data_IF_773322885853
#
_entry.id   IF_773322885853
#
_cell.length_a   1.000
_cell.length_b   1.000
_cell.length_c   1.000
_cell.angle_alpha   90.00
_cell.angle_beta   90.00
_cell.angle_gamma   90.00
#
_symmetry.space_group_name_H-M   'P 1'
#
loop_
_entity.id
_entity.type
_entity.pdbx_description
1 polymer ?
#
# COMPACT_ATOMS: atom_id res chain seq x y z
N UNK A 1 6.37 -7.74 25.23
CA UNK A 1 5.91 -6.37 26.42
C UNK A 1 6.31 -5.28 25.74
N UNK A 2 7.47 -4.93 25.49
CA UNK A 2 7.57 -3.70 24.72
C UNK A 2 7.02 -3.59 23.30
N UNK A 3 7.37 -4.27 22.57
CA UNK A 3 6.93 -4.49 20.94
C UNK A 3 5.29 -4.48 21.39
N UNK A 4 4.42 -5.18 22.24
CA UNK A 4 3.44 -5.41 22.30
C UNK A 4 2.55 -3.99 22.05
N UNK A 5 3.55 -3.04 23.29
CA UNK A 5 2.60 -1.36 22.67
C UNK A 5 2.60 -1.08 21.59
N UNK A 6 3.74 -1.08 21.12
CA UNK A 6 3.88 -0.44 19.67
C UNK A 6 2.69 -1.87 18.70
N UNK A 7 2.64 -2.41 18.65
CA UNK A 7 1.32 -2.85 17.85
C UNK A 7 0.25 -2.72 18.67
N UNK A 8 0.13 -2.29 19.16
CA UNK A 8 -1.38 -1.51 19.61
C UNK A 8 -1.56 -0.42 19.13
N UNK A 9 -0.48 0.72 19.55
CA UNK A 9 -0.19 1.70 18.89
C UNK A 9 -0.13 1.92 17.07
N UNK A 10 0.23 1.18 16.55
CA UNK A 10 -0.23 0.94 15.33
C UNK A 10 -1.59 0.31 14.66
N UNK A 11 -2.13 -0.59 15.53
CA UNK A 11 -3.40 -0.84 15.09
C UNK A 11 -4.01 0.41 15.53
N UNK A 12 -4.22 1.23 16.30
CA UNK A 12 -4.52 2.57 16.58
C UNK A 12 -4.07 3.75 15.41
N UNK A 13 -3.40 3.73 14.86
CA UNK A 13 -2.77 4.49 13.53
C UNK A 13 -3.56 3.75 12.68
N UNK A 14 -3.52 3.00 12.16
CA UNK A 14 -4.46 2.15 10.88
C UNK A 14 -5.98 2.27 11.40
N UNK A 15 -6.30 1.92 12.82
CA UNK A 15 -7.85 2.35 12.97
C UNK A 15 -7.95 4.38 12.70
N UNK A 16 -7.09 5.11 13.13
CA UNK A 16 -7.28 6.71 12.40
C UNK A 16 -6.73 6.83 11.14
N UNK A 17 -6.26 6.45 10.49
CA UNK A 17 -5.82 6.35 9.28
C UNK A 17 -7.62 5.83 7.99
N UNK A 18 -8.29 4.92 8.83
CA UNK A 18 -9.72 4.24 8.07
C UNK A 18 -10.21 5.60 8.52
N UNK A 19 -10.29 5.73 9.38
CA UNK A 19 -11.48 7.01 9.53
C UNK A 19 -10.96 8.38 8.70
N UNK A 20 -9.82 8.61 9.07
CA UNK A 20 -9.31 9.78 7.88
C UNK A 20 -10.41 9.35 6.32
N UNK A 21 -10.08 8.29 5.91
CA UNK A 21 -10.32 8.32 4.55
C UNK A 21 -11.91 7.95 4.53
N UNK A 22 -12.43 8.45 5.19
CA UNK A 22 -14.11 8.61 5.42
C UNK A 22 -14.33 9.60 4.78
N UNK A 23 -15.17 10.09 3.55
CA UNK A 23 -15.70 11.31 2.96
C UNK A 23 -15.97 12.07 3.93
N UNK A 24 -17.02 11.92 4.85
CA UNK A 24 -17.65 12.96 5.66
C UNK A 24 -16.41 13.54 6.48
N UNK A 25 -15.65 13.13 6.66
CA UNK A 25 -14.71 13.93 7.48
C UNK A 25 -14.11 15.65 6.39
N UNK A 26 -13.76 16.57 7.00
CA UNK A 26 -13.49 18.12 6.68
C UNK A 26 -11.90 17.68 5.83
N UNK A 27 -11.34 18.56 5.69
CA UNK A 27 -9.60 18.72 5.66
C UNK A 27 -9.46 19.17 7.24
N UNK A 28 -10.27 19.68 7.67
CA UNK A 28 -10.01 20.56 9.69
C UNK A 28 -9.78 18.88 10.10
N UNK A 29 -10.62 18.41 9.88
CA UNK A 29 -10.71 16.76 11.01
C UNK A 29 -9.89 16.05 10.53
N UNK A 30 -9.19 16.16 9.07
CA UNK A 30 -8.12 15.22 8.62
C UNK A 30 -7.07 15.39 9.34
N UNK A 31 -6.34 16.60 9.47
CA UNK A 31 -5.31 17.62 10.10
C UNK A 31 -5.54 16.83 11.45
N UNK A 32 -6.52 17.13 12.05
CA UNK A 32 -6.49 16.37 13.58
C UNK A 32 -5.90 15.29 14.11
N UNK A 33 -6.68 14.17 13.11
CA UNK A 33 -5.99 12.92 12.73
C UNK A 33 -4.85 12.52 12.50
N UNK A 34 -4.27 13.25 11.85
CA UNK A 34 -2.80 13.17 11.16
C UNK A 34 -1.88 14.05 12.86
N UNK A 35 -2.29 14.29 13.02
CA UNK A 35 -1.51 15.17 14.47
C UNK A 35 -1.62 14.26 15.29
N UNK A 36 -2.88 13.66 16.26
CA UNK A 36 -2.98 12.54 16.54
C UNK A 36 -1.70 11.40 16.25
N UNK A 37 -1.83 10.87 14.80
CA UNK A 37 -0.78 9.81 14.48
C UNK A 37 0.72 10.20 14.54
N UNK A 38 0.76 11.47 14.27
CA UNK A 38 2.20 11.81 14.73
C UNK A 38 2.56 11.74 16.58
N UNK A 39 2.01 11.71 16.96
CA UNK A 39 1.92 11.90 18.37
C UNK A 39 1.92 10.69 18.65
N UNK A 40 1.43 9.70 17.94
CA UNK A 40 1.31 7.73 18.55
C UNK A 40 2.53 7.32 17.56
N UNK A 41 2.87 7.75 16.24
CA UNK A 41 4.37 7.52 15.74
C UNK A 41 5.61 7.95 17.11
N UNK A 42 6.21 9.32 17.64
CA UNK A 42 7.03 9.71 18.43
C UNK A 42 6.86 9.10 20.02
N UNK A 43 5.66 8.51 19.86
CA UNK A 43 5.62 7.38 21.49
C UNK A 43 5.72 5.67 20.65
N UNK A 44 6.04 5.67 19.70
CA UNK A 44 6.52 4.32 19.06
C UNK A 44 8.16 4.47 18.93
N UNK A 45 8.27 5.54 18.12
CA UNK A 45 9.75 5.63 18.60
C UNK A 45 10.66 5.62 20.15
N UNK A 46 9.55 6.35 20.71
CA UNK A 46 10.68 6.56 22.30
C UNK A 46 10.25 5.11 22.88
N UNK A 47 9.24 4.62 22.73
CA UNK A 47 9.50 3.03 23.29
C UNK A 47 11.11 2.16 22.25
N UNK A 48 10.72 2.18 20.96
CA UNK A 48 12.37 1.73 20.44
C UNK A 48 13.45 2.60 20.78
N UNK A 49 13.33 3.68 21.46
CA UNK A 49 14.83 3.98 21.81
C UNK A 49 15.24 4.33 23.33
N UNK A 50 13.91 3.77 23.90
CA UNK A 50 14.16 3.73 25.44
C UNK A 50 14.15 2.98 25.80
N UNK A 51 13.80 1.52 25.55
CA UNK A 51 13.61 0.13 25.87
C UNK A 51 15.05 -0.89 25.71
N UNK A 52 15.37 -0.56 27.09
CA UNK A 52 16.85 -0.88 27.24
C UNK A 52 17.13 -2.23 28.36
N UNK A 53 17.89 -2.51 28.76
CA UNK A 53 18.67 -3.79 29.58
C UNK A 53 20.19 -3.78 29.90
N UNK A 54 20.33 -3.42 30.99
CA UNK A 54 21.33 -3.05 31.44
C UNK A 54 22.41 -1.94 30.14
N UNK A 55 21.57 -0.84 30.24
CA UNK A 55 22.42 -0.10 29.56
C UNK A 55 22.27 -0.34 28.02
N UNK A 56 22.01 -1.61 27.48
CA UNK A 56 21.82 -2.08 25.63
C UNK A 56 20.37 -1.86 25.32
N UNK A 57 20.45 -0.97 24.47
CA UNK A 57 18.92 -0.68 23.65
C UNK A 57 19.10 -1.86 22.83
N UNK A 58 17.35 -2.52 23.04
CA UNK A 58 17.09 -3.60 22.80
C UNK A 58 16.03 -3.10 21.25
N UNK A 59 16.09 -2.49 20.83
CA UNK A 59 14.62 -2.28 19.86
C UNK A 59 15.36 -1.60 18.90
N UNK A 60 16.71 -0.52 18.99
CA UNK A 60 17.11 0.72 18.35
C UNK A 60 17.79 -0.41 17.05
N UNK A 61 17.46 -1.80 16.85
CA UNK A 61 18.47 -2.82 15.99
C UNK A 61 20.00 -2.42 16.01
N UNK A 62 20.46 -1.94 17.19
CA UNK A 62 22.00 -2.22 17.84
C UNK A 62 22.45 -3.37 18.21
N UNK A 63 20.99 -4.41 18.81
CA UNK A 63 21.24 -5.42 19.74
C UNK A 63 21.11 -6.70 18.28
N UNK A 64 22.41 -6.87 17.62
CA UNK A 64 23.02 -7.66 16.55
C UNK A 64 24.23 -8.72 17.41
N UNK A 65 23.91 -9.60 17.30
CA UNK A 65 24.48 -10.46 17.59
C UNK A 65 25.08 -11.21 18.73
N UNK A 66 24.09 -10.54 19.58
CA UNK A 66 24.42 -10.54 21.35
C UNK A 66 24.26 -12.01 21.87
N UNK A 67 25.64 -12.38 22.07
CA UNK A 67 25.76 -14.04 22.70
C UNK A 67 25.75 -14.44 24.20
N UNK A 68 24.83 -15.37 24.29
CA UNK A 68 24.89 -15.73 25.64
C UNK A 68 25.05 -16.97 26.13
N UNK A 69 25.97 -17.01 27.21
CA UNK A 69 26.57 -18.38 27.57
C UNK A 69 25.83 -19.02 27.99
N UNK A 70 25.54 -20.04 27.84
CA UNK A 70 24.29 -21.43 28.03
C UNK A 70 24.94 -22.49 29.05
N UNK A 71 26.15 -23.12 28.96
CA UNK A 71 26.91 -24.08 29.37
C UNK A 71 28.16 -23.60 29.67
N UNK A 72 28.76 -25.20 30.48
CA UNK A 72 29.77 -25.20 31.33
C UNK A 72 30.97 -25.07 30.22
N UNK A 73 31.41 -25.66 29.18
CA UNK A 73 32.26 -25.48 28.43
C UNK A 73 32.15 -24.17 27.30
N UNK A 74 33.88 -23.85 27.23
CA UNK A 74 33.78 -22.47 26.25
C UNK A 74 33.07 -22.98 24.65
N UNK A 75 32.26 -21.75 24.36
CA UNK A 75 31.71 -21.46 23.18
C UNK A 75 29.98 -22.12 22.83
N UNK A 76 29.44 -22.46 23.81
CA UNK A 76 28.28 -22.88 24.38
C UNK A 76 27.10 -21.49 24.57
N UNK A 77 27.00 -20.90 23.18
CA UNK A 77 26.08 -19.63 24.06
C UNK A 77 24.80 -19.50 22.75
N UNK A 78 24.21 -18.88 22.99
CA UNK A 78 22.80 -18.63 22.16
C UNK A 78 23.12 -17.58 21.65
N UNK A 79 22.89 -17.13 20.44
CA UNK A 79 22.86 -15.66 19.58
C UNK A 79 21.76 -15.36 19.41
N UNK A 80 21.68 -13.92 20.03
CA UNK A 80 20.12 -13.40 19.79
C UNK A 80 20.44 -12.11 19.34
N UNK A 81 19.70 -11.61 18.03
CA UNK A 81 19.60 -10.59 17.32
C UNK A 81 18.09 -10.06 17.21
N UNK A 82 17.56 -8.85 17.52
CA UNK A 82 16.87 -8.24 17.70
C UNK A 82 16.67 -6.77 16.24
N UNK A 83 15.75 -6.95 15.51
CA UNK A 83 15.73 -6.18 14.42
C UNK A 83 15.19 -4.54 14.98
N UNK A 84 15.48 -2.87 14.37
CA UNK A 84 15.23 -2.01 14.33
C UNK A 84 13.50 -2.09 14.19
N UNK A 85 13.07 -1.29 15.11
CA UNK A 85 11.37 -1.47 15.45
C UNK A 85 11.22 0.22 15.33
N UNK A 86 12.15 0.91 14.91
CA UNK A 86 11.62 2.43 14.73
C UNK A 86 11.19 2.46 13.51
N UNK A 87 10.28 3.62 13.57
CA UNK A 87 8.95 3.93 12.51
C UNK A 87 9.58 4.10 10.98
N UNK A 88 10.53 4.39 11.35
CA UNK A 88 11.38 4.84 9.94
C UNK A 88 12.14 3.48 9.13
N UNK A 89 12.01 2.23 10.30
CA UNK A 89 12.45 1.23 9.67
C UNK A 89 11.79 0.45 9.27
N UNK A 90 10.23 0.35 9.81
CA UNK A 90 8.92 -0.24 9.72
C UNK A 90 8.21 -0.04 8.43
N UNK A 91 7.08 -0.22 8.17
CA UNK A 91 5.99 -0.15 7.23
C UNK A 91 6.51 0.49 5.94
N UNK A 92 7.24 0.32 5.80
CA UNK A 92 7.57 0.37 4.35
C UNK A 92 7.13 -0.84 3.58
N UNK A 93 6.44 0.12 2.46
CA UNK A 93 5.42 -0.21 1.20
C UNK A 93 6.08 -0.09 -0.15
N UNK A 94 5.82 -0.25 -1.14
CA UNK A 94 6.08 -0.03 -2.67
C UNK A 94 5.00 0.32 -3.32
N UNK A 95 4.79 1.16 -3.73
CA UNK A 95 4.00 2.10 -4.92
C UNK A 95 4.12 2.33 -6.39
N UNK A 96 3.63 1.51 -7.21
CA UNK A 96 3.65 1.65 -8.49
C UNK A 96 2.64 2.26 -9.52
N UNK A 97 2.65 3.46 -10.45
CA UNK A 97 1.19 3.95 -11.52
C UNK A 97 2.17 3.68 -12.53
N UNK A 98 1.46 2.90 -13.67
CA UNK A 98 1.95 3.00 -15.36
C UNK A 98 1.14 4.02 -16.01
N UNK A 99 1.37 4.09 -16.77
CA UNK A 99 1.30 5.46 -18.03
C UNK A 99 -0.10 4.96 -18.09
N UNK A 100 -0.72 5.97 -18.41
CA UNK A 100 -2.25 5.93 -18.96
C UNK A 100 -2.74 5.08 -20.35
N UNK A 101 -3.49 4.00 -19.97
CA UNK A 101 -4.06 3.18 -20.88
C UNK A 101 -4.71 3.49 -21.75
N UNK A 102 -4.37 3.54 -23.28
CA UNK A 102 -5.09 4.31 -24.32
C UNK A 102 -5.42 2.94 -25.18
N UNK A 103 -5.20 1.72 -25.17
CA UNK A 103 -5.14 0.74 -26.07
C UNK A 103 -6.07 -0.21 -25.15
N UNK A 104 -7.32 -0.60 -26.47
CA UNK A 104 -7.75 -2.13 -25.91
C UNK A 104 -6.72 -3.04 -26.25
N UNK A 105 -7.27 -4.38 -25.52
CA UNK A 105 -6.47 -5.50 -26.21
C UNK A 105 -6.69 -6.26 -24.81
N UNK A 106 -6.25 -8.19 -25.27
CA UNK A 106 -5.58 -8.71 -24.32
C UNK A 106 -4.41 -8.47 -23.69
N UNK A 107 -4.38 -8.82 -22.29
CA UNK A 107 -2.99 -8.26 -21.57
C UNK A 107 -2.79 -9.69 -20.56
N UNK A 108 -1.88 -10.29 -20.32
CA UNK A 108 -1.52 -11.22 -19.36
C UNK A 108 -0.23 -10.33 -18.21
N UNK A 109 -0.69 -10.11 -17.18
CA UNK A 109 0.31 -9.66 -16.06
C UNK A 109 1.34 -10.72 -15.78
N UNK A 110 2.86 -10.44 -15.59
CA UNK A 110 3.43 -11.36 -15.20
C UNK A 110 4.67 -10.71 -14.03
N UNK A 111 4.44 -11.44 -12.66
CA UNK A 111 5.18 -10.86 -11.92
C UNK A 111 6.58 -11.41 -11.77
N UNK A 112 7.63 -10.78 -12.19
CA UNK A 112 9.23 -11.85 -12.46
C UNK A 112 9.78 -11.67 -10.82
N UNK A 113 10.10 -12.93 -10.56
CA UNK A 113 10.45 -13.16 -8.82
C UNK A 113 9.89 -13.26 -8.15
N UNK A 114 8.86 -13.85 -8.09
CA UNK A 114 7.72 -12.98 -7.00
C UNK A 114 7.90 -13.43 -5.61
N UNK A 115 8.77 -15.05 -5.79
CA UNK A 115 9.16 -15.55 -4.77
C UNK A 115 10.45 -15.65 -4.27
N UNK A 116 11.41 -14.92 -5.09
CA UNK A 116 13.19 -15.38 -4.75
C UNK A 116 13.32 -16.58 -5.98
N UNK A 117 12.78 -17.06 -6.65
CA UNK A 117 13.09 -18.35 -7.94
C UNK A 117 12.08 -17.86 -8.81
N UNK A 118 10.76 -18.10 -8.67
CA UNK A 118 9.70 -18.03 -9.78
C UNK A 118 9.08 -16.86 -9.99
N UNK A 119 8.97 -16.85 -11.32
CA UNK A 119 7.73 -16.06 -12.05
C UNK A 119 6.35 -16.33 -11.85
N UNK A 120 5.51 -15.32 -11.56
CA UNK A 120 4.06 -15.39 -11.19
C UNK A 120 3.47 -15.16 -12.49
N UNK A 121 2.37 -15.72 -13.45
CA UNK A 121 1.97 -15.25 -14.47
C UNK A 121 0.49 -15.36 -13.90
N UNK A 122 -0.45 -14.27 -14.35
CA UNK A 122 -1.75 -13.98 -14.36
C UNK A 122 -1.98 -15.12 -15.19
N UNK A 123 -3.58 -15.11 -15.22
CA UNK A 123 -4.90 -14.88 -16.36
C UNK A 123 -4.72 -13.83 -17.24
N UNK A 124 -5.07 -13.88 -18.42
CA UNK A 124 -4.89 -13.12 -19.15
C UNK A 124 -6.40 -12.36 -19.30
N UNK A 125 -5.93 -11.32 -19.11
CA UNK A 125 -7.29 -10.20 -19.16
C UNK A 125 -7.55 -9.43 -20.84
N UNK A 126 -9.02 -9.12 -20.71
CA UNK A 126 -8.99 -8.02 -21.94
C UNK A 126 -9.59 -6.95 -21.21
N UNK A 127 -9.30 -5.83 -22.18
CA UNK A 127 -9.43 -4.57 -21.65
C UNK A 127 -10.18 -4.09 -23.01
N UNK A 128 -11.17 -3.46 -22.47
CA UNK A 128 -12.31 -3.08 -23.44
C UNK A 128 -13.10 -2.42 -22.76
N UNK A 129 -14.33 -1.56 -22.98
CA UNK A 129 -15.64 -0.81 -22.72
C UNK A 129 -16.44 -2.12 -22.10
N UNK A 130 -16.76 -3.25 -22.43
CA UNK A 130 -17.51 -4.75 -22.23
C UNK A 130 -17.29 -4.66 -20.40
N UNK A 131 -19.14 -5.17 -20.19
CA UNK A 131 -18.98 -5.73 -18.99
C UNK A 131 -18.04 -6.46 -18.75
N UNK A 132 -16.86 -6.50 -17.21
CA UNK A 132 -16.43 -8.17 -17.08
C UNK A 132 -15.17 -8.11 -17.81
N UNK A 133 -14.61 -7.04 -18.30
CA UNK A 133 -13.25 -6.44 -19.02
C UNK A 133 -13.03 -5.00 -18.84
N UNK A 134 -11.62 -4.72 -18.85
CA UNK A 134 -10.71 -3.02 -18.50
C UNK A 134 -10.36 -3.00 -17.40
N UNK A 135 -9.57 -2.01 -16.88
CA UNK A 135 -8.95 -2.49 -15.77
C UNK A 135 -9.23 -3.16 -14.16
N UNK A 136 -10.62 -2.94 -13.85
CA UNK A 136 -10.80 -3.36 -13.02
C UNK A 136 -11.19 -4.92 -13.06
N UNK A 137 -11.45 -5.52 -14.12
CA UNK A 137 -11.16 -6.90 -14.69
C UNK A 137 -9.78 -7.45 -13.94
N UNK A 138 -8.52 -6.86 -14.17
CA UNK A 138 -7.08 -7.07 -14.34
C UNK A 138 -7.06 -6.59 -12.88
N UNK A 139 -7.41 -5.60 -12.37
CA UNK A 139 -7.29 -5.57 -10.28
C UNK A 139 -7.28 -6.37 -9.75
N UNK A 140 -9.03 -7.35 -9.52
CA UNK A 140 -9.47 -8.11 -9.69
C UNK A 140 -8.47 -9.79 -9.42
N UNK A 141 -8.01 -9.82 -10.90
CA UNK A 141 -7.30 -10.90 -11.13
C UNK A 141 -5.81 -10.50 -10.60
N UNK A 142 -5.93 -9.69 -10.10
CA UNK A 142 -4.47 -9.28 -9.03
C UNK A 142 -4.86 -9.65 -7.60
N UNK A 143 -5.45 -9.01 -7.18
CA UNK A 143 -6.10 -9.27 -6.31
C UNK A 143 -6.42 -10.55 -5.53
N UNK A 144 -6.63 -11.53 -6.68
CA UNK A 144 -7.20 -12.92 -5.89
C UNK A 144 -6.01 -13.44 -5.72
N UNK A 145 -4.83 -13.55 -5.82
CA UNK A 145 -3.82 -13.64 -5.79
C UNK A 145 -2.72 -12.89 -4.51
N UNK A 146 -3.35 -11.98 -4.46
CA UNK A 146 -2.36 -10.89 -3.63
C UNK A 146 -1.99 -11.52 -2.28
N UNK A 147 -2.55 -12.55 -1.54
CA UNK A 147 -2.10 -13.46 -0.28
C UNK A 147 -0.71 -14.22 -0.24
N UNK A 148 -0.88 -14.98 -1.84
CA UNK A 148 0.84 -15.19 -2.42
C UNK A 148 1.52 -14.49 -3.12
N UNK A 149 1.41 -13.63 -4.00
CA UNK A 149 1.98 -12.41 -4.43
C UNK A 149 2.57 -10.97 -3.59
N UNK A 150 1.81 -10.76 -2.28
CA UNK A 150 2.00 -9.99 -1.67
C UNK A 150 1.78 -8.15 -2.21
N UNK A 151 0.93 -8.48 -3.75
CA UNK A 151 0.83 -6.98 -4.70
C UNK A 151 -0.66 -7.00 -4.22
N UNK A 152 -1.04 -5.74 -4.58
CA UNK A 152 -2.36 -5.54 -4.44
C UNK A 152 -2.43 -4.70 -5.76
N UNK A 153 -3.85 -4.66 -6.27
CA UNK A 153 -4.01 -3.40 -7.58
C UNK A 153 -5.05 -3.10 -6.76
N UNK A 154 -5.28 -1.69 -7.46
CA UNK A 154 -6.42 -0.77 -7.45
C UNK A 154 -6.03 0.26 -8.86
N UNK A 155 -7.96 0.46 -9.55
CA UNK A 155 -7.64 1.51 -10.63
C UNK A 155 -7.97 2.76 -10.67
N UNK A 156 -7.89 3.56 -11.44
CA UNK A 156 -9.14 4.64 -11.61
C UNK A 156 -9.07 5.02 -12.96
N UNK A 157 -10.40 4.93 -13.73
CA UNK A 157 -10.79 5.44 -15.15
C UNK A 157 -11.55 6.33 -15.16
N UNK A 158 -10.55 7.58 -15.09
CA UNK A 158 -11.38 8.85 -15.65
C UNK A 158 -10.71 9.85 -17.00
N UNK A 159 -11.72 10.52 -17.28
CA UNK A 159 -11.20 11.47 -18.02
C UNK A 159 -11.34 13.05 -18.07
N UNK A 160 -10.41 14.06 -17.83
CA UNK A 160 -10.49 14.92 -17.58
C UNK A 160 -10.35 16.17 -18.40
N UNK A 161 -11.43 17.05 -18.72
CA UNK A 161 -11.12 18.07 -19.82
C UNK A 161 -10.21 18.83 -19.22
N UNK A 162 -8.84 19.22 -20.22
CA UNK A 162 -7.76 20.16 -19.64
C UNK A 162 -8.45 21.52 -19.44
N UNK A 163 -9.62 22.41 -19.51
CA UNK A 163 -10.14 23.72 -19.80
C UNK A 163 -11.69 23.41 -19.54
N UNK A 164 -12.18 24.52 -19.01
CA UNK A 164 -13.05 25.08 -18.68
C UNK A 164 -14.37 25.10 -19.90
N UNK A 165 -15.65 24.54 -20.06
CA UNK A 165 -16.53 23.98 -20.32
C UNK A 165 -17.14 25.79 -21.35
N UNK A 166 -16.31 25.34 -22.76
CA UNK A 166 -17.41 26.82 -23.73
C UNK A 166 -18.05 26.48 -24.52
N UNK A 167 -18.92 27.27 -24.86
CA UNK A 167 -19.98 26.73 -25.82
C UNK A 167 -19.79 25.99 -27.12
N UNK A 168 -20.06 24.84 -27.44
CA UNK A 168 -19.75 23.81 -28.70
C UNK A 168 -21.34 23.05 -29.13
N UNK A 169 -20.70 22.11 -29.48
CA UNK A 169 -21.45 21.19 -30.26
C UNK A 169 -20.90 19.59 -30.53
N UNK A 170 -21.44 18.81 -29.94
CA UNK A 170 -21.18 17.01 -30.35
C UNK A 170 -21.71 17.00 -31.84
N UNK A 171 -20.92 16.25 -32.44
CA UNK A 171 -21.08 15.73 -33.32
C UNK A 171 -22.65 14.69 -33.54
N UNK A 172 -23.26 14.61 -34.68
CA UNK A 172 -24.52 13.90 -34.98
C UNK A 172 -24.34 12.19 -34.95
N UNK A 173 -23.14 11.63 -35.06
CA UNK A 173 -22.47 10.32 -34.71
C UNK A 173 -21.69 9.99 -33.33
N UNK A 174 -21.86 11.15 -32.46
CA UNK A 174 -21.46 11.14 -30.87
C UNK A 174 -21.68 10.10 -30.18
N UNK A 175 -20.49 9.06 -30.11
CA UNK A 175 -21.02 7.69 -29.51
C UNK A 175 -20.00 7.71 -28.07
N UNK A 176 -20.67 7.38 -26.94
CA UNK A 176 -19.93 6.93 -25.84
C UNK A 176 -19.91 5.40 -25.30
N UNK A 177 -19.16 4.25 -25.23
CA UNK A 177 -19.29 3.01 -25.41
C UNK A 177 -20.18 2.26 -26.06
N UNK A 178 -19.85 2.95 -27.66
CA UNK A 178 -20.66 2.37 -28.67
C UNK A 178 -22.43 2.27 -28.33
N UNK A 179 -22.63 3.40 -27.47
CA UNK A 179 -24.16 3.70 -27.51
C UNK A 179 -23.77 5.25 -28.24
N UNK A 180 -24.65 5.68 -28.91
CA UNK A 180 -25.47 6.75 -29.60
C UNK A 180 -25.87 7.88 -28.66
N UNK A 181 -25.09 9.14 -28.66
CA UNK A 181 -26.18 10.14 -27.73
C UNK A 181 -26.30 10.99 -28.80
N UNK A 182 -25.86 11.19 -29.65
CA UNK A 182 -25.77 12.09 -31.16
C UNK A 182 -25.38 14.03 -30.84
N UNK A 183 -26.18 14.86 -31.30
CA UNK A 183 -25.74 15.90 -31.49
C UNK A 183 -26.24 16.99 -29.82
N UNK A 184 -25.54 17.62 -28.78
CA UNK A 184 -25.88 17.87 -27.94
C UNK A 184 -24.77 19.41 -27.67
N UNK A 185 -25.62 20.69 -27.71
CA UNK A 185 -25.23 22.07 -27.44
C UNK A 185 -24.82 22.28 -26.15
N UNK A 186 -23.57 22.75 -25.68
CA UNK A 186 -23.94 22.93 -24.04
C UNK A 186 -22.42 24.56 -24.34
#
# INVERSE_FOLDING_TARGET
KAMDEQLKILDTIKTKATQAAQDGQSLKTRTMLQADINRLMEELDNIANTTSFNGKQLLSGNFINQEFQIGASSNQTVKATIGATQSSKIGLTRFETGGRISSSGEVQFTLKNYNGIDDFQFQKVVISTSVGTGLGALAEEINKSADQTGVRATFTVETRGMAAVRAGTTSDDFTINGVKIGQVEY
#
